data_IF_863908318826
#
_entry.id   IF_863908318826
#
_cell.length_a   1.000
_cell.length_b   1.000
_cell.length_c   1.000
_cell.angle_alpha   90.00
_cell.angle_beta   90.00
_cell.angle_gamma   90.00
#
_symmetry.space_group_name_H-M   'P 1'
#
loop_
_entity.id
_entity.type
_entity.pdbx_description
1 polymer ?
#
# COMPACT_ATOMS: atom_id res chain seq x y z
N UNK A 1 3.06 -21.38 5.60
CA UNK A 1 4.44 -20.53 5.24
C UNK A 1 4.44 -19.24 5.25
N UNK A 2 5.67 -19.31 5.76
CA UNK A 2 5.81 -17.39 6.16
C UNK A 2 6.31 -16.82 4.98
N UNK A 3 5.95 -15.81 4.74
CA UNK A 3 6.17 -14.56 4.53
C UNK A 3 7.69 -14.13 4.05
N UNK A 4 8.14 -14.48 3.24
CA UNK A 4 9.56 -13.97 2.64
C UNK A 4 10.17 -12.67 2.74
N UNK A 5 8.90 -11.91 1.39
CA UNK A 5 9.73 -10.49 1.54
C UNK A 5 8.44 -9.82 1.23
N UNK A 6 8.28 -8.41 1.72
CA UNK A 6 6.95 -7.66 1.06
C UNK A 6 6.20 -7.83 0.28
N UNK A 7 7.20 -8.23 -1.16
CA UNK A 7 6.46 -8.76 -2.10
C UNK A 7 5.40 -9.52 -1.75
N UNK A 8 5.99 -10.57 -1.42
CA UNK A 8 5.36 -11.92 -1.23
C UNK A 8 4.20 -11.59 -0.14
N UNK A 9 4.45 -10.93 1.05
CA UNK A 9 2.59 -10.55 1.75
C UNK A 9 2.05 -9.54 0.42
N UNK A 10 2.04 -8.87 0.23
CA UNK A 10 1.41 -8.35 -0.89
C UNK A 10 0.63 -8.90 -2.00
N UNK A 11 1.22 -9.57 -2.56
CA UNK A 11 0.75 -11.19 -3.54
C UNK A 11 -0.14 -11.56 -3.01
N UNK A 12 -0.12 -12.28 -1.59
CA UNK A 12 -1.27 -12.89 -0.92
C UNK A 12 -1.81 -11.96 -0.21
N UNK A 13 -1.66 -10.91 -0.05
CA UNK A 13 -2.87 -10.35 0.77
C UNK A 13 -4.06 -9.89 -0.82
N UNK A 14 -3.42 -9.92 -1.70
CA UNK A 14 -4.05 -9.23 -2.96
C UNK A 14 -5.19 -10.77 -3.65
N UNK A 15 -4.16 -11.85 -3.47
CA UNK A 15 -5.05 -13.33 -3.72
C UNK A 15 -5.93 -13.22 -2.50
N UNK A 16 -6.00 -13.30 -1.12
CA UNK A 16 -6.90 -13.05 -0.48
C UNK A 16 -7.98 -12.37 -0.66
N UNK A 17 -8.00 -11.41 -1.18
CA UNK A 17 -9.35 -10.68 -1.80
C UNK A 17 -9.87 -10.95 -2.79
N UNK A 18 -9.56 -11.59 -3.75
CA UNK A 18 -9.83 -11.65 -4.66
C UNK A 18 -11.15 -12.93 -4.63
N UNK A 19 -12.32 -12.94 -5.29
CA UNK A 19 -14.27 -13.55 -4.54
C UNK A 19 -14.92 -13.91 -6.14
N UNK A 20 -14.01 -13.75 -7.26
CA UNK A 20 -14.89 -13.72 -8.03
C UNK A 20 -15.29 -12.35 -8.68
N UNK A 21 -15.09 -11.43 -8.01
CA UNK A 21 -15.88 -10.09 -8.15
C UNK A 21 -14.81 -8.87 -7.95
N UNK A 22 -14.40 -8.84 -6.71
CA UNK A 22 -13.49 -7.80 -6.23
C UNK A 22 -12.19 -7.82 -7.59
N UNK A 23 -11.45 -8.33 -7.76
CA UNK A 23 -10.28 -8.46 -8.71
C UNK A 23 -10.67 -8.12 -10.21
N UNK A 24 -11.86 -7.88 -10.52
CA UNK A 24 -12.31 -7.28 -11.45
C UNK A 24 -12.68 -5.82 -11.60
N UNK A 25 -12.83 -5.37 -10.32
CA UNK A 25 -12.77 -4.11 -10.06
C UNK A 25 -11.71 -3.02 -10.59
N UNK A 26 -11.44 -2.45 -9.34
CA UNK A 26 -10.04 -1.15 -9.25
C UNK A 26 -9.03 -2.19 -8.38
N UNK A 27 -8.01 -2.99 -8.93
CA UNK A 27 -6.99 -3.85 -8.52
C UNK A 27 -6.23 -2.91 -7.42
N UNK A 28 -5.10 -3.49 -7.05
CA UNK A 28 -3.85 -2.51 -6.51
C UNK A 28 -2.98 -1.95 -8.38
N UNK A 29 -2.44 -1.07 -7.75
CA UNK A 29 -1.43 -0.63 -8.70
C UNK A 29 -0.20 0.23 -8.21
N UNK A 30 0.97 -0.28 -8.82
CA UNK A 30 2.11 0.32 -8.44
C UNK A 30 2.69 0.68 -9.63
N UNK A 31 3.10 2.05 -9.55
CA UNK A 31 4.19 2.65 -10.59
C UNK A 31 5.23 3.20 -10.40
N UNK A 32 5.65 4.01 -11.11
CA UNK A 32 6.62 5.09 -11.06
C UNK A 32 6.60 6.47 -11.05
N UNK A 33 7.06 7.09 -10.34
CA UNK A 33 6.91 8.95 -10.73
C UNK A 33 8.28 9.53 -11.45
N UNK A 34 8.20 10.04 -11.88
CA UNK A 34 9.33 10.60 -12.69
C UNK A 34 10.60 11.36 -11.65
N UNK A 35 10.76 11.81 -10.57
CA UNK A 35 11.56 12.75 -9.81
C UNK A 35 12.66 12.39 -9.18
N UNK A 36 13.00 10.47 -9.11
CA UNK A 36 11.97 9.40 -9.29
C UNK A 36 11.58 9.27 -7.59
N UNK A 37 10.74 7.78 -8.49
CA UNK A 37 9.70 6.91 -7.20
C UNK A 37 9.10 6.38 -7.66
N UNK A 38 8.55 6.17 -6.44
CA UNK A 38 7.10 5.02 -6.85
C UNK A 38 5.63 5.29 -6.64
N UNK A 39 5.12 5.35 -6.88
CA UNK A 39 3.23 5.27 -6.18
C UNK A 39 3.10 4.47 -5.92
N UNK A 40 2.05 4.15 -4.82
CA UNK A 40 1.22 2.84 -4.78
C UNK A 40 -0.17 2.95 -4.77
N UNK A 41 -1.33 2.29 -4.98
CA UNK A 41 -2.49 2.60 -4.58
C UNK A 41 -3.15 1.02 -4.24
N UNK A 42 -3.90 1.01 -3.41
CA UNK A 42 -4.40 0.03 -2.72
C UNK A 42 -6.01 0.46 -2.71
N UNK A 43 -7.00 -0.15 -3.35
CA UNK A 43 -8.22 -0.26 -3.22
C UNK A 43 -8.74 -0.96 -1.64
N UNK A 44 -9.57 -0.23 -1.32
CA UNK A 44 -10.02 -0.86 0.22
C UNK A 44 -11.56 -1.25 0.15
N UNK A 45 -12.16 -1.16 -0.58
CA UNK A 45 -13.54 -1.55 -0.52
C UNK A 45 -13.61 -3.03 -0.59
N UNK A 46 -14.27 -3.86 0.13
CA UNK A 46 -14.83 -5.12 0.51
C UNK A 46 -13.29 -5.94 1.54
N UNK A 47 -12.52 -4.76 1.44
CA UNK A 47 -11.31 -6.04 2.18
C UNK A 47 -11.67 -5.23 3.82
N UNK A 48 -11.02 -5.52 4.79
CA UNK A 48 -10.89 -5.73 6.15
C UNK A 48 -10.82 -4.13 6.62
N UNK A 49 -10.12 -2.95 5.90
CA UNK A 49 -10.22 -1.75 6.01
C UNK A 49 -11.00 -1.00 5.02
N UNK A 50 -12.33 -1.62 4.75
CA UNK A 50 -13.11 -0.72 3.63
C UNK A 50 -13.64 0.40 5.00
N UNK A 51 -13.56 1.20 4.04
CA UNK A 51 -14.46 2.29 4.85
C UNK A 51 -13.38 3.58 5.95
N UNK A 52 -12.60 2.62 6.41
CA UNK A 52 -11.22 2.78 7.12
C UNK A 52 -10.58 4.18 6.55
N UNK A 53 -10.17 5.12 7.80
CA UNK A 53 -8.73 6.25 7.81
C UNK A 53 -7.83 6.04 7.98
N UNK A 54 -6.86 6.12 7.61
CA UNK A 54 -5.19 6.05 7.88
C UNK A 54 -4.97 7.33 8.22
N UNK A 55 -4.06 7.57 9.34
CA UNK A 55 -3.80 8.76 9.59
C UNK A 55 -2.52 9.19 8.55
N UNK A 56 -2.41 10.00 8.04
CA UNK A 56 -1.34 10.41 6.71
C UNK A 56 -0.09 9.94 7.91
N UNK A 57 1.20 9.28 7.54
CA UNK A 57 2.44 9.06 7.93
C UNK A 57 3.14 9.66 7.00
N UNK A 58 4.37 10.45 6.90
CA UNK A 58 5.29 10.74 6.54
C UNK A 58 6.45 10.21 6.92
N UNK A 59 7.82 9.91 6.24
CA UNK A 59 9.25 9.92 6.45
C UNK A 59 10.05 10.37 5.89
N UNK A 60 10.89 10.93 6.53
CA UNK A 60 12.23 12.10 5.82
C UNK A 60 11.49 12.75 4.59
N UNK A 61 10.12 13.61 4.77
CA UNK A 61 9.45 13.97 3.58
C UNK A 61 10.47 14.80 2.62
N UNK A 62 11.18 15.37 3.26
CA UNK A 62 12.30 16.20 2.66
C UNK A 62 13.24 15.79 2.31
N UNK A 63 13.85 14.87 2.34
CA UNK A 63 14.97 13.95 1.86
C UNK A 63 15.14 13.77 0.46
N UNK A 64 15.74 13.72 -1.05
CA UNK A 64 16.18 13.67 -1.81
C UNK A 64 15.19 12.24 -2.59
N UNK A 65 15.85 11.18 -1.59
CA UNK A 65 15.66 10.19 -2.17
C UNK A 65 14.82 9.34 -1.28
N UNK A 66 15.27 8.91 0.32
CA UNK A 66 15.34 8.52 1.23
C UNK A 66 13.63 9.16 1.78
N UNK A 67 12.46 8.80 1.36
CA UNK A 67 11.61 9.49 1.86
C UNK A 67 10.28 8.69 1.09
N UNK A 68 9.57 8.53 1.69
CA UNK A 68 7.91 8.47 1.56
C UNK A 68 7.09 9.16 2.66
N UNK A 69 5.45 9.17 1.89
CA UNK A 69 4.56 9.40 2.39
C UNK A 69 3.08 8.32 2.24
N UNK A 70 2.30 7.97 3.58
CA UNK A 70 1.21 7.31 3.07
C UNK A 70 -0.11 7.69 3.45
N UNK A 71 -1.05 7.79 2.94
CA UNK A 71 -2.58 8.17 3.62
C UNK A 71 -3.78 7.40 2.76
N UNK A 72 -4.94 7.48 3.18
CA UNK A 72 -5.97 7.41 2.63
C UNK A 72 -6.79 7.93 2.18
N UNK A 73 -7.39 8.16 1.09
CA UNK A 73 -8.26 8.88 0.03
C UNK A 73 -8.95 8.16 -0.85
N UNK A 74 -10.60 8.81 -0.52
CA UNK A 74 -11.43 8.21 -1.43
C UNK A 74 -11.66 6.67 -1.66
N UNK A 75 -11.91 6.01 -0.43
CA UNK A 75 -11.35 4.42 0.05
C UNK A 75 -10.45 4.05 -0.55
N UNK A 76 -9.28 4.48 -0.76
CA UNK A 76 -7.84 3.51 -1.00
C UNK A 76 -6.95 4.07 -0.32
N UNK A 77 -5.81 3.20 -0.29
CA UNK A 77 -4.65 3.42 0.29
C UNK A 77 -3.48 4.08 -0.93
N UNK A 78 -2.72 4.78 -0.10
CA UNK A 78 -1.89 5.39 -0.98
C UNK A 78 -0.76 5.55 -0.51
N UNK A 79 0.22 5.66 -1.96
CA UNK A 79 1.75 5.43 -0.93
C UNK A 79 2.20 6.50 -1.96
N UNK A 80 3.63 7.31 -1.76
CA UNK A 80 4.96 7.55 -2.52
C UNK A 80 5.70 7.79 -2.61
N UNK A 81 6.53 7.49 -3.24
CA UNK A 81 7.97 7.78 -2.00
C UNK A 81 9.37 7.51 -3.38
N UNK A 82 10.56 7.61 -2.46
CA UNK A 82 11.41 7.67 -3.47
C UNK A 82 11.67 6.07 -3.92
N UNK A 83 12.92 6.08 -4.84
CA UNK A 83 12.84 4.91 -5.93
C UNK A 83 13.23 3.54 -4.76
N UNK A 84 13.95 3.83 -3.51
CA UNK A 84 14.16 2.65 -2.79
C UNK A 84 13.14 2.44 -2.13
N UNK A 85 12.19 3.03 -1.85
CA UNK A 85 11.02 2.91 -0.50
C UNK A 85 10.10 2.28 -0.85
N UNK A 86 9.79 1.69 -1.51
CA UNK A 86 8.20 1.74 -2.36
C UNK A 86 7.96 -0.02 -1.00
N UNK A 87 8.81 -0.86 -0.70
CA UNK A 87 8.72 -1.98 0.14
C UNK A 87 8.25 -1.49 1.82
N UNK A 88 9.07 -0.23 1.85
CA UNK A 88 9.07 0.28 3.39
C UNK A 88 7.07 1.02 2.93
N UNK A 89 6.96 1.39 2.02
CA UNK A 89 5.65 2.00 2.02
C UNK A 89 4.08 0.38 2.59
N UNK A 90 4.67 -0.55 1.53
CA UNK A 90 3.84 -1.67 1.58
C UNK A 90 3.64 -2.29 2.79
N UNK A 91 5.25 -2.45 4.07
CA UNK A 91 5.23 -2.37 5.29
C UNK A 91 4.24 -1.56 5.97
N UNK A 92 4.29 -0.22 5.62
CA UNK A 92 2.89 0.58 6.17
C UNK A 92 1.89 -0.42 6.47
N UNK A 93 1.31 -0.41 5.03
CA UNK A 93 0.08 -1.24 4.99
C UNK A 93 -0.30 -2.48 5.39
N UNK A 94 0.74 -3.44 5.56
CA UNK A 94 0.88 -4.76 6.09
C UNK A 94 0.52 -4.44 7.75
N UNK A 95 1.43 -3.08 7.84
CA UNK A 95 0.88 -3.21 9.52
C UNK A 95 -0.04 -2.84 9.55
N UNK A 96 -0.70 -1.95 8.95
CA UNK A 96 -1.98 -1.43 9.27
C UNK A 96 -3.39 -2.24 9.43
N UNK A 97 -3.32 -3.44 8.06
CA UNK A 97 -4.33 -4.11 8.10
C UNK A 97 -4.21 -5.52 8.83
N UNK A 98 -3.14 -5.16 9.33
CA UNK A 98 -2.65 -6.84 10.19
C UNK A 98 -3.21 -6.37 11.54
N UNK A 99 -3.04 -5.03 11.77
CA UNK A 99 -3.67 -4.50 13.48
C UNK A 99 -4.98 -4.84 13.78
N UNK A 100 -5.09 -5.60 14.77
CA UNK A 100 -6.74 -6.04 14.41
C UNK A 100 -7.23 -5.60 15.87
N UNK A 101 -7.26 -4.46 16.13
CA UNK A 101 -7.67 -3.79 17.58
C UNK A 101 -9.31 -3.49 17.00
#
# INVERSE_FOLDING_TARGET
MEQRTTLDWLMNWYLSQCDGDWEHGDGPEIRTIDNPGWRLKLPLRGTERDGHEFTRFSHNYEHETNWFTCWTENNEFHGAGGPLQLAEMIEVFRSWVTDVR
#
